data_IF_625711935615
#
_entry.id   IF_625711935615
#
_cell.length_a   1.000
_cell.length_b   1.000
_cell.length_c   1.000
_cell.angle_alpha   90.00
_cell.angle_beta   90.00
_cell.angle_gamma   90.00
#
_symmetry.space_group_name_H-M   'P 1'
#
loop_
_entity.id
_entity.type
_entity.pdbx_description
1 polymer ?
#
# COMPACT_ATOMS: atom_id res chain seq x y z
N UNK A 1 33.02 9.45 28.89
CA UNK A 1 31.99 10.29 28.64
C UNK A 1 31.19 9.92 27.40
N UNK A 2 30.45 8.58 27.84
CA UNK A 2 29.68 7.86 27.35
C UNK A 2 28.22 8.07 27.43
N UNK A 3 27.59 8.74 26.32
CA UNK A 3 26.13 9.77 26.74
C UNK A 3 25.69 9.76 25.78
N UNK A 4 24.84 8.89 25.78
CA UNK A 4 22.87 9.35 24.91
C UNK A 4 22.68 9.07 23.15
N UNK A 5 22.77 7.38 23.29
CA UNK A 5 21.59 6.63 22.01
C UNK A 5 20.66 7.06 22.05
N UNK A 6 20.24 8.28 22.15
CA UNK A 6 18.35 8.69 22.06
C UNK A 6 17.86 7.27 21.00
N UNK A 7 17.89 6.14 21.08
CA UNK A 7 16.97 5.60 20.53
C UNK A 7 15.64 5.93 20.33
N UNK A 8 15.35 6.63 19.56
CA UNK A 8 14.51 7.40 18.59
C UNK A 8 13.08 5.90 19.18
N UNK A 9 12.28 6.74 19.89
CA UNK A 9 10.98 5.37 20.36
C UNK A 9 10.50 5.18 19.07
N UNK A 10 10.78 4.03 18.09
CA UNK A 10 9.97 3.72 16.99
C UNK A 10 8.58 3.69 17.20
N UNK A 11 7.81 4.31 16.60
CA UNK A 11 5.91 4.57 16.71
C UNK A 11 6.09 2.77 15.99
N UNK A 12 5.58 2.11 16.57
CA UNK A 12 5.58 0.52 16.35
C UNK A 12 4.57 0.53 15.61
N UNK A 13 4.13 1.39 14.34
CA UNK A 13 2.92 0.96 13.48
C UNK A 13 2.71 -0.18 12.81
N UNK A 14 1.90 -1.00 13.57
CA UNK A 14 1.56 -1.93 13.16
C UNK A 14 0.85 -2.11 11.93
N UNK A 15 0.89 -2.52 10.83
CA UNK A 15 0.61 -3.04 9.79
C UNK A 15 -0.02 -4.19 9.78
N UNK A 16 -1.79 -3.90 8.82
CA UNK A 16 -2.14 -5.75 8.93
C UNK A 16 -1.13 -6.71 8.23
N UNK A 17 -1.33 -7.27 8.96
CA UNK A 17 -0.59 -8.77 7.72
C UNK A 17 -1.44 -9.30 6.83
N UNK A 18 -1.12 -10.00 6.00
CA UNK A 18 -2.07 -11.05 5.31
C UNK A 18 -3.67 -11.83 5.94
N UNK A 19 -4.31 -11.87 4.68
CA UNK A 19 -5.58 -11.92 5.31
C UNK A 19 -6.05 -12.89 3.80
N UNK A 20 -5.86 -14.20 3.84
CA UNK A 20 -5.82 -14.82 2.87
C UNK A 20 -7.51 -15.29 2.87
N UNK A 21 -8.30 -15.89 1.89
CA UNK A 21 -8.13 -15.63 0.20
C UNK A 21 -8.54 -13.85 -0.22
N UNK A 22 -8.85 -13.10 1.59
CA UNK A 22 -9.48 -11.64 0.76
C UNK A 22 -8.17 -10.54 0.53
N UNK A 23 -6.98 -10.79 0.93
CA UNK A 23 -5.78 -10.03 0.45
C UNK A 23 -4.20 -10.84 0.72
N UNK A 24 -3.64 -10.33 0.24
CA UNK A 24 -2.37 -10.22 0.39
C UNK A 24 -1.40 -8.94 0.75
N UNK A 25 -0.45 -8.83 1.54
CA UNK A 25 0.30 -8.37 2.30
C UNK A 25 1.47 -8.07 1.81
N UNK A 26 2.13 -7.57 0.91
CA UNK A 26 3.36 -7.03 0.96
C UNK A 26 4.15 -5.80 1.74
N UNK A 27 4.80 -6.13 2.32
CA UNK A 27 6.09 -4.70 3.06
C UNK A 27 6.99 -4.34 3.02
N UNK A 28 7.87 -3.26 3.11
CA UNK A 28 8.87 -3.01 2.36
C UNK A 28 9.52 -1.62 3.62
N UNK A 29 10.56 -1.57 3.90
CA UNK A 29 10.82 -0.67 4.63
C UNK A 29 11.77 0.38 3.57
N UNK A 30 11.75 1.67 3.95
CA UNK A 30 11.82 2.83 3.26
C UNK A 30 10.64 3.08 1.82
N UNK A 31 11.34 3.58 0.93
CA UNK A 31 10.33 4.13 -0.65
C UNK A 31 10.46 2.85 -0.96
N UNK A 32 10.75 1.85 -1.28
CA UNK A 32 10.03 0.77 -1.67
C UNK A 32 9.55 -0.64 -1.73
N UNK A 33 8.80 -1.48 -2.20
CA UNK A 33 8.07 -2.59 -2.27
C UNK A 33 7.84 -3.26 -3.27
N UNK A 34 8.50 -4.35 -3.51
CA UNK A 34 9.00 -5.38 -4.09
C UNK A 34 8.10 -6.64 -4.44
N UNK A 35 7.49 -7.32 -4.83
CA UNK A 35 6.72 -8.09 -4.85
C UNK A 35 6.67 -8.88 -6.30
N UNK A 36 5.84 -10.24 -6.27
CA UNK A 36 5.28 -10.91 -7.30
C UNK A 36 4.08 -10.82 -7.39
N UNK A 37 3.48 -10.83 -8.49
CA UNK A 37 1.41 -10.54 -8.57
C UNK A 37 1.35 -12.13 -8.48
N UNK A 38 0.64 -12.75 -7.78
CA UNK A 38 0.39 -13.91 -7.93
C UNK A 38 -0.31 -14.61 -8.68
N UNK A 39 0.17 -16.22 -8.79
CA UNK A 39 -0.32 -16.81 -10.43
C UNK A 39 -1.46 -17.15 -10.31
N UNK A 40 -2.28 -17.26 -9.12
CA UNK A 40 -3.60 -18.04 -8.86
C UNK A 40 -4.81 -17.51 -9.91
N UNK A 41 -4.81 -18.19 -11.12
CA UNK A 41 -6.22 -18.09 -11.96
C UNK A 41 -7.12 -17.91 -11.42
N UNK A 42 -7.24 -18.64 -10.56
CA UNK A 42 -8.76 -18.63 -9.48
C UNK A 42 -9.13 -17.26 -8.58
N UNK A 43 -7.95 -16.36 -8.35
CA UNK A 43 -8.21 -15.32 -7.53
C UNK A 43 -7.51 -14.08 -8.87
N UNK A 44 -9.45 -13.13 -8.63
CA UNK A 44 -8.81 -12.34 -9.17
C UNK A 44 -8.56 -11.15 -8.63
N UNK A 45 -7.54 -10.02 -9.05
CA UNK A 45 -7.33 -9.30 -8.54
C UNK A 45 -8.24 -7.68 -8.13
N UNK A 46 -8.91 -7.77 -7.80
CA UNK A 46 -9.86 -6.47 -7.67
C UNK A 46 -9.27 -5.11 -7.39
N UNK A 47 -8.43 -5.17 -6.67
CA UNK A 47 -8.39 -3.82 -5.84
C UNK A 47 -6.49 -3.70 -5.44
N UNK A 48 -5.95 -2.60 -5.06
CA UNK A 48 -4.97 -2.21 -4.62
C UNK A 48 -4.81 -1.34 -3.36
N UNK A 49 -4.42 -1.27 -2.42
CA UNK A 49 -4.49 -0.09 -1.36
C UNK A 49 -2.60 -0.10 -1.36
N UNK A 50 -2.21 1.36 -1.02
CA UNK A 50 -0.60 1.38 -0.21
C UNK A 50 -0.89 2.41 0.60
N UNK A 51 0.07 1.46 1.40
CA UNK A 51 0.16 2.26 3.12
C UNK A 51 1.47 2.86 3.09
N UNK A 52 1.40 4.18 3.21
CA UNK A 52 2.98 4.52 3.46
C UNK A 52 3.20 5.25 5.28
N UNK A 53 4.22 4.85 6.05
CA UNK A 53 4.33 4.95 7.74
C UNK A 53 5.55 6.17 7.11
N UNK A 54 5.36 6.99 7.38
CA UNK A 54 6.52 8.44 7.62
C UNK A 54 6.45 9.00 8.76
N UNK A 55 7.66 9.71 8.89
CA UNK A 55 7.85 10.68 9.96
C UNK A 55 8.32 12.04 9.87
N UNK A 56 7.88 12.97 10.26
CA UNK A 56 8.03 14.32 9.98
C UNK A 56 8.94 15.10 11.32
N UNK A 57 9.84 15.50 11.06
CA UNK A 57 10.85 16.60 11.92
C UNK A 57 10.29 17.32 11.91
N UNK A 58 8.81 17.99 11.35
CA UNK A 58 8.41 19.50 11.55
C UNK A 58 6.85 19.26 12.13
N UNK A 59 6.44 19.84 13.23
CA UNK A 59 5.21 19.83 13.64
C UNK A 59 3.89 20.66 12.51
N UNK A 60 4.77 21.25 11.64
CA UNK A 60 3.61 21.38 10.32
C UNK A 60 2.87 20.30 9.58
N UNK A 61 1.63 20.36 9.92
CA UNK A 61 0.36 19.46 9.46
C UNK A 61 1.07 19.22 7.82
N UNK A 62 1.21 17.94 7.68
CA UNK A 62 1.16 16.94 6.22
C UNK A 62 0.49 17.79 5.47
N UNK A 63 -0.24 18.81 5.24
CA UNK A 63 -1.29 18.69 4.17
C UNK A 63 -1.12 19.00 2.95
N UNK A 64 0.18 19.22 2.34
CA UNK A 64 0.81 18.88 1.15
C UNK A 64 2.27 18.35 0.53
N UNK A 65 1.96 17.23 1.24
CA UNK A 65 3.12 16.20 0.72
C UNK A 65 2.65 15.59 -0.77
N UNK A 66 3.85 16.11 -1.91
CA UNK A 66 3.71 15.45 -3.01
C UNK A 66 4.11 13.93 -3.54
N UNK A 67 3.31 13.14 -3.09
CA UNK A 67 3.68 11.98 -3.06
C UNK A 67 3.08 11.57 -4.66
N UNK A 68 4.43 11.43 -5.20
CA UNK A 68 4.44 10.37 -6.81
C UNK A 68 5.01 9.05 -6.51
N UNK A 69 4.02 7.63 -7.11
CA UNK A 69 4.50 6.44 -6.96
C UNK A 69 4.87 6.52 -8.81
N UNK A 70 5.83 5.93 -8.46
CA UNK A 70 6.53 4.93 -9.46
C UNK A 70 5.94 3.67 -9.36
N UNK A 71 5.96 3.06 -10.41
CA UNK A 71 5.93 1.17 -10.65
C UNK A 71 6.47 0.60 -11.45
N UNK A 72 7.52 -0.29 -11.52
CA UNK A 72 8.61 -0.47 -12.19
C UNK A 72 7.96 -1.51 -12.18
N UNK A 73 7.71 -2.18 -13.40
CA UNK A 73 7.46 -4.03 -13.93
C UNK A 73 8.43 -4.15 -14.40
N UNK A 74 9.49 -5.44 -13.85
CA UNK A 74 10.97 -5.69 -14.31
C UNK A 74 10.22 -7.21 -15.25
N UNK A 75 8.98 -7.58 -15.20
CA UNK A 75 9.02 -9.05 -16.57
C UNK A 75 8.88 -7.91 -17.52
N UNK A 76 7.66 -7.43 -17.33
CA UNK A 76 7.55 -6.08 -18.54
C UNK A 76 8.16 -4.91 -19.22
N UNK A 77 9.67 -4.90 -18.72
CA UNK A 77 10.28 -3.78 -18.66
C UNK A 77 9.51 -2.54 -18.77
N UNK A 78 8.37 -2.10 -18.26
CA UNK A 78 7.87 -0.85 -17.94
C UNK A 78 8.14 0.28 -17.11
N UNK A 79 8.02 0.83 -16.85
CA UNK A 79 7.68 2.35 -16.07
C UNK A 79 7.00 3.14 -15.96
N UNK A 80 6.60 3.22 -14.89
CA UNK A 80 4.97 4.05 -14.83
C UNK A 80 4.81 5.11 -13.59
N UNK A 81 4.59 6.42 -14.08
CA UNK A 81 4.79 7.62 -12.84
C UNK A 81 3.61 7.84 -12.64
N UNK A 82 2.77 8.07 -11.62
CA UNK A 82 1.48 8.39 -11.24
C UNK A 82 2.06 9.75 -10.27
N UNK A 83 1.80 11.41 -10.92
CA UNK A 83 2.24 12.01 -10.48
C UNK A 83 0.63 12.79 -9.36
N UNK A 84 0.76 13.03 -8.69
CA UNK A 84 -0.34 13.52 -7.72
C UNK A 84 0.15 15.15 -6.68
N UNK A 85 -0.29 15.74 -7.53
CA UNK A 85 -0.15 17.32 -7.05
C UNK A 85 -0.58 17.91 -5.68
N UNK A 86 -2.02 17.03 -4.93
CA UNK A 86 -1.93 17.70 -3.73
C UNK A 86 -2.78 16.84 -3.19
N UNK A 87 -2.53 15.62 -3.48
CA UNK A 87 -3.47 14.00 -2.66
C UNK A 87 -2.71 12.57 -2.28
N UNK A 88 -3.09 12.50 -1.15
CA UNK A 88 -2.17 11.33 -0.30
C UNK A 88 -3.02 9.94 -0.61
N UNK A 89 -4.28 10.14 -1.67
CA UNK A 89 -5.22 8.88 -1.96
C UNK A 89 -4.63 9.07 -3.61
N UNK A 90 -5.00 7.77 -4.10
CA UNK A 90 -5.55 7.07 -5.19
C UNK A 90 -6.65 6.81 -5.41
N UNK A 91 -7.60 7.10 -6.46
CA UNK A 91 -9.17 7.17 -6.75
C UNK A 91 -9.31 5.37 -6.97
N UNK A 92 -10.16 5.00 -6.98
CA UNK A 92 -10.73 3.57 -7.80
C UNK A 92 -10.19 3.28 -8.80
N UNK A 93 -10.30 4.68 -9.61
CA UNK A 93 -10.09 4.57 -11.10
C UNK A 93 -8.82 4.51 -11.41
N UNK A 94 -8.19 5.38 -10.73
CA UNK A 94 -6.89 5.35 -10.88
C UNK A 94 -6.35 3.93 -10.31
N UNK A 95 -6.69 3.05 -9.29
CA UNK A 95 -5.96 2.01 -8.86
C UNK A 95 -6.63 0.46 -9.87
N UNK A 96 -7.50 0.88 -10.39
CA UNK A 96 -8.35 -0.17 -12.07
C UNK A 96 -6.94 0.13 -13.24
N UNK A 97 -6.84 1.21 -13.20
CA UNK A 97 -5.72 1.57 -14.74
C UNK A 97 -4.30 0.93 -13.98
N UNK A 98 -3.89 1.09 -12.70
CA UNK A 98 -2.72 -0.12 -12.32
C UNK A 98 -2.84 -0.95 -12.40
N UNK A 99 -3.45 -1.81 -12.22
CA UNK A 99 -4.33 -2.96 -11.52
C UNK A 99 -3.86 -3.62 -13.35
N UNK A 100 -4.91 -2.85 -14.36
CA UNK A 100 -4.93 -3.71 -15.79
C UNK A 100 -3.86 -4.11 -16.48
N UNK A 101 -3.09 -2.76 -15.94
CA UNK A 101 -1.24 -3.30 -16.75
C UNK A 101 -0.48 -4.40 -16.26
N UNK A 102 -1.05 -4.64 -14.89
CA UNK A 102 -0.50 -6.10 -14.20
C UNK A 102 -0.31 -7.19 -14.57
N UNK A 103 -0.15 -8.13 -14.96
CA UNK A 103 -0.63 -9.72 -15.06
C UNK A 103 0.21 -10.50 -14.18
N UNK A 104 -0.22 -11.68 -14.51
CA UNK A 104 0.01 -12.70 -13.31
C UNK A 104 1.40 -13.02 -13.54
N UNK A 105 2.20 -13.10 -12.22
CA UNK A 105 3.75 -13.96 -12.05
C UNK A 105 4.31 -12.32 -12.72
N UNK A 106 3.90 -11.48 -12.96
CA UNK A 106 4.79 -10.25 -13.07
C UNK A 106 5.74 -9.68 -11.61
N UNK A 107 6.63 -9.38 -11.83
CA UNK A 107 7.96 -8.82 -11.09
C UNK A 107 7.58 -7.32 -10.97
N UNK A 108 7.16 -7.10 -9.68
CA UNK A 108 6.46 -5.05 -9.51
C UNK A 108 7.24 -4.82 -8.38
N UNK A 109 8.05 -3.61 -8.61
CA UNK A 109 8.11 -2.93 -7.29
C UNK A 109 7.64 -1.53 -7.52
N UNK A 110 6.77 -0.88 -6.46
CA UNK A 110 6.32 0.12 -6.10
C UNK A 110 7.36 1.25 -5.41
N UNK A 111 7.58 2.03 -5.91
CA UNK A 111 8.13 3.00 -4.82
C UNK A 111 7.52 4.10 -4.95
N UNK A 112 7.60 5.00 -3.69
CA UNK A 112 7.22 6.38 -3.26
C UNK A 112 8.17 7.48 -3.25
N UNK A 113 7.98 8.33 -3.72
CA UNK A 113 8.73 10.06 -3.27
C UNK A 113 7.57 10.44 -3.12
N UNK A 114 8.04 11.48 -1.40
CA UNK A 114 7.64 12.77 -1.06
C UNK A 114 8.24 13.80 -1.38
N UNK A 115 7.91 14.85 -1.20
CA UNK A 115 8.03 16.41 -1.48
C UNK A 115 9.21 16.22 0.49
N UNK A 116 9.93 17.44 0.17
CA UNK A 116 10.83 17.68 0.62
C UNK A 116 10.90 17.63 2.37
N UNK A 117 11.38 16.74 3.50
CA UNK A 117 11.79 16.15 5.47
C UNK A 117 10.91 15.46 5.24
N UNK A 118 9.62 14.71 4.59
CA UNK A 118 9.65 12.53 4.90
C UNK A 118 10.46 12.09 4.99
N UNK A 119 10.57 11.35 5.97
CA UNK A 119 11.36 10.35 6.13
C UNK A 119 10.59 8.85 6.01
N UNK A 120 10.28 8.43 5.24
CA UNK A 120 9.49 6.79 5.26
C UNK A 120 9.96 5.67 5.77
N UNK A 121 9.43 5.17 6.65
CA UNK A 121 9.91 4.29 7.62
C UNK A 121 9.56 2.79 6.94
N UNK A 122 8.32 2.73 6.79
CA UNK A 122 7.73 1.64 6.33
C UNK A 122 6.69 1.37 4.81
N UNK A 123 6.65 0.52 4.26
CA UNK A 123 5.50 0.89 3.06
C UNK A 123 4.67 -1.13 3.15
N UNK A 124 3.75 -0.97 3.10
CA UNK A 124 2.95 -1.87 2.76
C UNK A 124 1.79 -1.71 1.70
N UNK A 125 1.83 -2.75 0.58
CA UNK A 125 1.30 -3.07 -0.65
C UNK A 125 -0.13 -4.04 -0.86
N UNK A 126 -1.21 -3.58 -0.10
CA UNK A 126 -2.68 -5.09 -0.02
C UNK A 126 -3.23 -5.25 -1.44
N UNK A 127 -2.97 -6.16 -1.79
CA UNK A 127 -3.31 -6.59 -3.37
C UNK A 127 -4.78 -7.73 -2.63
N UNK A 128 -6.10 -6.88 -3.15
CA UNK A 128 -7.42 -7.28 -2.81
C UNK A 128 -7.85 -8.68 -3.79
N UNK A 129 -8.25 -9.74 -3.30
CA UNK A 129 -8.95 -10.33 -4.72
C UNK A 129 -10.47 -10.88 -3.97
N UNK A 130 -10.59 -11.38 -5.08
CA UNK A 130 -12.04 -11.55 -5.24
C UNK A 130 -11.93 -13.46 -5.68
N UNK A 131 -13.10 -14.06 -4.50
CA UNK A 131 -13.07 -15.67 -5.67
C UNK A 131 -13.71 -15.73 -6.64
N UNK A 132 -13.06 -16.56 -7.81
CA UNK A 132 -13.62 -16.24 -8.62
C UNK A 132 -15.16 -17.29 -8.72
N UNK A 133 -16.43 -16.43 -9.54
CA UNK A 133 -17.81 -17.07 -9.47
C UNK A 133 -17.80 -18.72 -9.94
N UNK A 134 -17.20 -20.03 -9.92
CA UNK A 134 -16.89 -20.45 -10.01
C UNK A 134 -17.01 -21.58 -8.93
N UNK A 135 -17.01 -21.41 -7.78
CA UNK A 135 -17.02 -22.11 -6.72
C UNK A 135 -18.26 -21.78 -6.04
N UNK A 136 -19.29 -22.24 -5.94
CA UNK A 136 -20.18 -22.89 -4.87
C UNK A 136 -20.41 -21.62 -3.64
N UNK A 137 -21.00 -20.22 -4.10
CA UNK A 137 -21.21 -19.36 -2.87
C UNK A 137 -21.52 -20.23 -1.84
N UNK A 138 -21.15 -20.10 -0.57
CA UNK A 138 -21.00 -20.20 0.37
C UNK A 138 -21.65 -18.49 0.65
N UNK A 139 -22.88 -18.48 1.27
CA UNK A 139 -23.62 -17.17 1.33
C UNK A 139 -23.60 -16.47 2.79
N UNK A 140 -22.34 -16.52 3.18
CA UNK A 140 -21.64 -16.28 4.40
C UNK A 140 -20.48 -15.16 4.55
N UNK A 141 -19.83 -14.88 2.82
CA UNK A 141 -19.21 -13.90 2.86
C UNK A 141 -19.85 -12.40 2.54
N UNK A 142 -20.26 -12.17 3.10
CA UNK A 142 -20.98 -10.33 2.99
C UNK A 142 -19.50 -9.97 2.27
N UNK A 143 -20.05 -8.47 1.64
CA UNK A 143 -18.78 -7.66 1.18
C UNK A 143 -17.66 -7.16 2.33
N UNK A 144 -16.59 -7.88 2.14
CA UNK A 144 -15.81 -7.67 3.04
C UNK A 144 -14.49 -6.54 3.12
N UNK A 145 -15.10 -6.00 1.57
CA UNK A 145 -13.81 -4.68 1.62
C UNK A 145 -14.54 -3.60 2.58
N UNK A 146 -15.26 -3.52 3.12
CA UNK A 146 -15.73 -2.83 4.65
C UNK A 146 -14.81 -3.14 5.50
N UNK A 147 -13.81 -4.39 6.10
CA UNK A 147 -13.23 -4.89 6.77
C UNK A 147 -12.19 -3.84 6.85
N UNK A 148 -11.21 -4.40 5.53
CA UNK A 148 -9.91 -3.60 5.43
C UNK A 148 -10.00 -2.21 5.12
N UNK A 149 -10.80 -1.64 4.60
CA UNK A 149 -11.67 0.02 4.81
C UNK A 149 -12.02 0.33 6.02
N UNK A 150 -12.56 -0.50 7.15
CA UNK A 150 -12.61 0.14 8.25
C UNK A 150 -11.52 0.04 9.15
N UNK A 151 -10.52 -0.37 8.92
CA UNK A 151 -9.09 -0.75 9.02
C UNK A 151 -8.51 0.43 9.13
N UNK A 152 -8.03 0.41 7.47
CA UNK A 152 -7.61 1.75 7.28
C UNK A 152 -7.87 3.09 7.96
N UNK A 153 -9.32 3.21 7.98
CA UNK A 153 -10.00 4.12 8.83
C UNK A 153 -9.12 4.41 10.09
N UNK A 154 -9.34 3.00 10.78
CA UNK A 154 -9.04 3.20 12.34
C UNK A 154 -7.44 4.15 11.91
N UNK A 155 -6.71 3.65 10.95
CA UNK A 155 -5.11 3.66 11.20
C UNK A 155 -5.19 5.24 10.40
N UNK A 156 -5.91 5.56 9.92
CA UNK A 156 -5.73 6.74 8.97
C UNK A 156 -6.12 8.06 10.08
N UNK A 157 -6.86 7.85 11.38
CA UNK A 157 -7.42 8.01 12.42
C UNK A 157 -6.76 8.16 13.60
N UNK A 158 -5.74 7.61 13.62
CA UNK A 158 -4.57 8.42 14.52
C UNK A 158 -4.22 9.61 14.34
N UNK A 159 -5.20 10.72 14.34
CA UNK A 159 -4.75 12.41 15.05
C UNK A 159 -3.74 11.98 15.93
N UNK A 160 -2.45 12.25 16.17
CA UNK A 160 -1.86 12.54 17.04
C UNK A 160 -2.82 13.71 17.43
N UNK A 161 -2.75 13.77 18.82
CA UNK A 161 -3.31 15.12 19.57
C UNK A 161 -2.48 16.53 19.54
#
# INVERSE_FOLDING_TARGET
MVQGFTTNEFCDVFLPGDNYPLWLTHTGEGHSVLFKVPEDRNCLMTGMFLCVVYSSPLERVANECLLSVLIVNYTKCTIQIYKRETIISFSEEDWKEIISQLGFGDQVEIFVTFGHELIVMKMAIYLLYTESTDMPINPSLEPKENVLLRFLKRIVMCDFW
#
